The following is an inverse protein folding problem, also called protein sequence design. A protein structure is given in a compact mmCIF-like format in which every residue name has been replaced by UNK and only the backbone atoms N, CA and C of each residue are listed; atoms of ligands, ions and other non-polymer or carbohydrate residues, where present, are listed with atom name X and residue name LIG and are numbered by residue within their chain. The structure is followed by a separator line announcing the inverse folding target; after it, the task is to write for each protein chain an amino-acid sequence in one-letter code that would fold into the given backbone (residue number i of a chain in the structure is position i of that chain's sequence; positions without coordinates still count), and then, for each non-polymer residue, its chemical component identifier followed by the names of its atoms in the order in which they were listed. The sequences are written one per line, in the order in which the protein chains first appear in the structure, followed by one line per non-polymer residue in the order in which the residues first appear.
data_IF_799327998770
#
_entry.id   IF_799327998770
#
_cell.length_a   1.000
_cell.length_b   1.000
_cell.length_c   1.000
_cell.angle_alpha   90.00
_cell.angle_beta   90.00
_cell.angle_gamma   90.00
#
_symmetry.space_group_name_H-M   'P 1'
#
loop_
_entity.id
_entity.type
_entity.pdbx_description
1 polymer ?
#
# COMPACT_ATOMS: atom_id res chain seq x y z
N UNK A 1 3.75 51.60 -30.04
CA UNK A 1 4.93 50.89 -29.87
C UNK A 1 4.64 49.98 -28.61
N UNK A 2 4.46 48.75 -28.90
CA UNK A 2 5.01 47.21 -27.95
C UNK A 2 4.24 47.50 -26.46
N UNK A 3 2.48 47.14 -26.51
CA UNK A 3 1.66 46.34 -25.41
C UNK A 3 2.23 44.62 -25.54
N UNK A 4 3.04 44.43 -26.19
CA UNK A 4 3.35 42.71 -26.49
C UNK A 4 3.71 41.86 -25.09
N UNK A 5 4.57 43.19 -23.85
CA UNK A 5 5.13 42.27 -22.93
C UNK A 5 4.30 41.19 -22.15
N UNK A 6 3.68 41.73 -21.62
CA UNK A 6 2.48 41.40 -20.40
C UNK A 6 1.70 39.83 -21.38
N UNK A 7 1.32 39.53 -22.08
CA UNK A 7 0.64 38.70 -22.31
C UNK A 7 1.63 37.21 -23.03
N UNK A 8 2.73 37.78 -23.17
CA UNK A 8 4.08 36.80 -23.04
C UNK A 8 4.23 36.11 -21.95
N UNK A 9 4.35 36.88 -20.57
CA UNK A 9 4.67 36.39 -19.49
C UNK A 9 3.49 35.61 -18.89
N UNK A 10 2.25 35.53 -18.75
CA UNK A 10 1.05 35.09 -18.36
C UNK A 10 0.96 33.56 -19.23
N UNK A 11 1.44 33.55 -20.44
CA UNK A 11 1.70 32.59 -21.19
C UNK A 11 2.84 31.38 -20.54
N UNK A 12 4.05 31.74 -20.84
CA UNK A 12 5.31 31.30 -19.79
C UNK A 12 4.89 30.75 -18.56
N UNK A 13 3.61 31.51 -18.07
CA UNK A 13 3.55 30.81 -16.45
C UNK A 13 2.86 29.62 -16.48
N UNK A 14 1.68 29.70 -16.91
CA UNK A 14 1.08 28.77 -17.95
C UNK A 14 1.61 27.63 -17.95
N UNK A 15 3.11 27.58 -18.75
CA UNK A 15 3.81 26.37 -19.22
C UNK A 15 3.84 25.46 -18.26
N UNK A 16 5.19 26.56 -17.01
CA UNK A 16 5.46 25.77 -16.24
C UNK A 16 4.91 24.84 -15.05
N UNK A 17 3.76 25.47 -14.81
CA UNK A 17 2.47 24.49 -14.01
C UNK A 17 2.26 23.19 -14.22
N UNK A 18 1.97 22.90 -15.60
CA UNK A 18 2.02 21.45 -16.59
C UNK A 18 2.75 20.63 -15.83
N UNK A 19 4.32 20.87 -15.55
CA UNK A 19 5.33 20.12 -15.56
C UNK A 19 5.19 19.19 -14.14
N UNK A 20 4.30 18.92 -12.96
CA UNK A 20 4.38 18.48 -11.63
C UNK A 20 3.42 17.41 -11.69
N UNK A 21 2.60 16.60 -12.52
CA UNK A 21 2.56 14.74 -12.33
C UNK A 21 3.63 14.53 -11.28
N UNK A 22 3.44 14.74 -10.20
CA UNK A 22 4.43 14.17 -9.50
C UNK A 22 3.73 12.96 -9.39
N UNK A 23 5.24 12.28 -9.25
CA UNK A 23 4.82 10.93 -9.46
C UNK A 23 4.49 10.35 -8.13
N UNK A 24 2.66 9.97 -8.04
CA UNK A 24 2.67 9.46 -6.27
C UNK A 24 3.54 7.87 -6.41
N UNK A 25 4.01 7.88 -6.15
CA UNK A 25 4.80 6.51 -6.09
C UNK A 25 4.82 5.95 -4.59
N UNK A 26 4.05 5.41 -4.21
CA UNK A 26 4.07 4.37 -2.91
C UNK A 26 5.40 3.94 -2.73
N UNK A 27 5.86 4.71 -1.41
CA UNK A 27 7.12 4.15 -0.96
C UNK A 27 7.29 2.79 -0.61
N UNK A 28 7.52 1.65 -1.11
CA UNK A 28 8.05 0.71 -0.80
C UNK A 28 8.17 0.48 0.74
N UNK A 29 9.13 0.68 1.40
CA UNK A 29 8.60 1.21 2.79
C UNK A 29 7.66 1.47 4.07
N UNK A 30 6.96 2.63 3.15
CA UNK A 30 5.44 3.15 3.49
C UNK A 30 4.55 2.17 3.67
N UNK A 31 4.46 1.39 2.33
CA UNK A 31 3.36 0.26 2.09
C UNK A 31 4.19 -0.82 2.83
N UNK A 32 5.21 -1.65 3.12
CA UNK A 32 5.10 -2.90 4.14
C UNK A 32 5.18 -2.43 5.41
N UNK A 33 5.39 -0.96 6.03
CA UNK A 33 5.08 -0.52 6.90
C UNK A 33 2.84 -0.66 7.42
N UNK A 34 2.70 -0.05 6.17
CA UNK A 34 0.94 -0.22 6.69
C UNK A 34 0.66 -1.49 6.17
N UNK A 35 1.06 -2.42 5.46
CA UNK A 35 0.62 -4.20 5.67
C UNK A 35 0.92 -4.70 6.71
N UNK A 36 2.11 -4.53 7.41
CA UNK A 36 2.40 -4.86 8.85
C UNK A 36 1.66 -4.27 9.84
N UNK A 37 1.62 -3.09 9.75
CA UNK A 37 0.38 -2.86 11.20
C UNK A 37 -0.94 -3.20 10.81
N UNK A 38 -1.75 -3.17 9.55
CA UNK A 38 -2.62 -3.79 8.81
C UNK A 38 -3.15 -5.22 9.53
N UNK A 39 -2.51 -5.68 9.15
CA UNK A 39 -2.29 -7.34 9.80
C UNK A 39 -2.22 -7.54 11.39
N UNK A 40 -1.63 -6.93 12.06
CA UNK A 40 -1.59 -6.79 13.17
C UNK A 40 -3.18 -6.45 13.74
N UNK A 41 -3.38 -5.67 13.13
CA UNK A 41 -4.79 -5.17 13.71
C UNK A 41 -6.12 -5.98 13.21
N UNK A 42 -6.08 -6.76 11.93
CA UNK A 42 -6.76 -7.60 11.60
C UNK A 42 -6.95 -9.15 12.36
N UNK A 43 -5.42 -9.56 12.46
CA UNK A 43 -5.53 -10.47 13.62
C UNK A 43 -5.97 -10.36 14.49
N UNK A 44 -5.18 -9.06 15.33
CA UNK A 44 -5.76 -8.94 16.88
C UNK A 44 -7.67 -8.87 16.82
N UNK A 45 -8.19 -8.25 15.98
CA UNK A 45 -9.55 -8.26 15.76
C UNK A 45 -10.09 -9.50 15.55
N UNK A 46 -9.90 -10.95 15.05
CA UNK A 46 -9.67 -12.41 15.21
C UNK A 46 -9.73 -13.34 16.47
N UNK A 47 -8.80 -12.11 17.67
CA UNK A 47 -7.90 -12.96 18.61
C UNK A 47 -7.03 -14.07 18.73
N UNK A 48 -6.18 -13.38 17.82
CA UNK A 48 -5.17 -13.89 17.04
C UNK A 48 -3.78 -12.72 16.94
N UNK A 49 -3.19 -13.26 18.65
CA UNK A 49 -2.65 -12.17 18.87
C UNK A 49 -0.70 -12.73 18.32
N UNK A 50 -0.02 -11.47 17.95
CA UNK A 50 1.18 -12.08 17.42
C UNK A 50 2.62 -11.58 18.19
N UNK A 51 3.32 -12.56 18.41
CA UNK A 51 4.38 -12.28 19.58
C UNK A 51 4.81 -10.57 18.86
N UNK A 52 4.98 -10.02 18.16
CA UNK A 52 6.16 -9.01 17.00
C UNK A 52 5.50 -8.81 16.05
N UNK A 53 5.75 -7.34 15.52
CA UNK A 53 5.50 -6.77 14.19
C UNK A 53 5.83 -8.02 13.26
N UNK A 54 4.81 -8.10 11.93
CA UNK A 54 5.41 -8.98 10.66
C UNK A 54 6.51 -8.11 10.60
N UNK A 55 7.96 -8.25 10.13
CA UNK A 55 8.86 -8.26 9.42
C UNK A 55 7.90 -9.06 7.60
N UNK A 56 8.41 -7.63 7.43
CA UNK A 56 7.78 -6.88 5.50
C UNK A 56 8.86 -7.21 4.84
N UNK A 57 8.70 -7.58 3.44
CA UNK A 57 9.79 -7.54 2.43
C UNK A 57 8.82 -7.50 0.69
N UNK A 58 9.39 -6.35 -0.13
CA UNK A 58 8.88 -6.50 -1.32
C UNK A 58 9.87 -7.20 -2.24
N UNK A 59 9.61 -8.15 -2.64
CA UNK A 59 10.44 -8.74 -3.54
C UNK A 59 10.95 -8.35 -4.82
N UNK A 60 10.63 -6.79 -4.88
CA UNK A 60 10.77 -6.14 -6.38
C UNK A 60 9.29 -5.95 -6.93
N UNK A 61 9.29 -5.19 -7.86
CA UNK A 61 8.47 -5.16 -9.04
C UNK A 61 8.34 -5.37 -10.00
N UNK A 62 7.59 -6.18 -10.62
CA UNK A 62 7.02 -6.66 -11.78
C UNK A 62 7.20 -5.57 -12.51
N UNK A 63 6.44 -4.91 -12.20
CA UNK A 63 6.34 -3.64 -13.15
C UNK A 63 5.98 -2.23 -11.89
N UNK A 64 6.20 -1.15 -12.56
CA UNK A 64 5.92 0.16 -11.90
C UNK A 64 4.57 0.16 -11.77
N UNK A 65 3.77 -0.50 -12.19
CA UNK A 65 2.39 -0.45 -11.51
C UNK A 65 1.86 -1.59 -10.27
N UNK A 66 3.17 -2.89 -10.52
CA UNK A 66 2.70 -3.72 -9.48
C UNK A 66 3.71 -3.92 -8.36
N UNK A 67 3.29 -4.05 -7.27
CA UNK A 67 3.86 -4.02 -6.03
C UNK A 67 3.93 -5.58 -4.99
N UNK A 68 4.66 -6.23 -4.69
CA UNK A 68 4.10 -7.43 -4.02
C UNK A 68 4.78 -7.16 -2.69
N UNK A 69 4.43 -7.56 -1.57
CA UNK A 69 4.85 -7.67 -0.65
C UNK A 69 4.72 -8.81 0.34
N UNK A 70 5.48 -9.57 1.11
CA UNK A 70 5.27 -10.87 1.40
C UNK A 70 6.23 -10.77 3.12
N UNK A 71 4.90 -10.78 4.07
CA UNK A 71 5.53 -10.60 5.58
C UNK A 71 5.35 -11.98 5.97
N UNK A 72 6.38 -11.78 7.55
CA UNK A 72 6.39 -13.40 8.43
C UNK A 72 5.84 -12.76 9.65
N UNK A 73 5.21 -13.65 10.31
CA UNK A 73 5.78 -13.84 11.65
C UNK A 73 5.15 -14.91 12.54
N UNK A 74 4.93 -14.74 14.01
CA UNK A 74 4.82 -16.14 14.85
C UNK A 74 3.42 -15.15 15.75
N UNK A 75 2.31 -16.21 16.12
CA UNK A 75 1.51 -15.98 17.25
C UNK A 75 2.15 -16.00 18.39
N UNK A 76 1.29 -15.51 19.47
CA UNK A 76 2.21 -15.50 20.67
C UNK A 76 2.29 -17.14 21.31
N UNK A 77 1.57 -17.91 20.29
CA UNK A 77 1.19 -19.42 20.81
C UNK A 77 2.41 -20.65 19.38
N UNK A 78 3.41 -19.61 18.96
CA UNK A 78 4.25 -20.11 18.22
C UNK A 78 3.51 -20.07 16.74
N UNK A 79 2.91 -20.38 16.59
CA UNK A 79 2.67 -20.99 15.27
C UNK A 79 3.17 -19.86 14.69
N UNK A 80 3.13 -20.20 12.73
CA UNK A 80 3.92 -19.55 11.76
C UNK A 80 2.91 -18.21 10.93
N UNK A 81 3.07 -17.26 10.82
CA UNK A 81 1.88 -16.65 10.35
C UNK A 81 2.86 -15.81 8.54
N UNK A 82 2.41 -15.92 7.49
CA UNK A 82 2.68 -15.68 6.48
C UNK A 82 1.31 -15.22 5.79
N UNK A 83 1.63 -13.56 5.07
CA UNK A 83 1.06 -12.52 4.54
C UNK A 83 1.30 -12.57 3.00
N UNK A 84 0.97 -12.82 2.38
CA UNK A 84 1.04 -12.30 0.24
C UNK A 84 0.31 -11.28 0.09
N UNK A 85 0.70 -10.40 -0.38
CA UNK A 85 -0.10 -9.47 -0.46
C UNK A 85 0.67 -9.13 -2.14
N UNK A 86 -0.45 -8.22 -2.95
CA UNK A 86 -0.14 -7.56 -4.08
C UNK A 86 -1.36 -6.35 -4.15
N UNK A 87 -0.12 -5.25 -4.42
CA UNK A 87 -1.00 -4.28 -5.38
C UNK A 87 -1.30 -3.97 -6.64
N UNK A 88 -2.28 -3.60 -7.40
CA UNK A 88 -2.14 -3.24 -8.38
C UNK A 88 -2.62 -1.72 -8.79
N UNK A 89 -2.64 -1.73 -10.26
CA UNK A 89 -2.36 -0.28 -10.18
C UNK A 89 -1.29 1.04 -9.36
N UNK A 90 -0.51 0.12 -8.97
CA UNK A 90 0.25 0.94 -7.70
C UNK A 90 0.95 2.83 -7.92
N UNK A 91 1.04 2.91 -9.19
CA UNK A 91 1.33 4.27 -9.58
C UNK A 91 0.17 4.99 -9.77
N UNK A 92 -0.99 4.49 -9.48
CA UNK A 92 -2.37 5.49 -9.37
C UNK A 92 -3.03 5.78 -7.91
N UNK A 93 -3.59 6.87 -7.96
CA UNK A 93 -4.33 7.01 -6.63
C UNK A 93 -5.24 6.61 -5.79
N UNK A 94 -5.44 4.93 -6.35
CA UNK A 94 -6.62 4.14 -6.07
C UNK A 94 -5.83 2.64 -6.80
N UNK A 95 -5.13 2.21 -5.97
CA UNK A 95 -4.59 0.73 -5.88
C UNK A 95 -5.70 -0.14 -5.84
N UNK A 96 -5.36 -1.01 -6.63
CA UNK A 96 -6.18 -2.61 -6.15
C UNK A 96 -5.49 -3.35 -5.33
N UNK A 97 -5.79 -4.04 -3.70
CA UNK A 97 -4.79 -4.42 -3.13
C UNK A 97 -5.34 -5.70 -3.24
N UNK A 98 -4.67 -7.08 -2.97
CA UNK A 98 -5.20 -8.09 -2.72
C UNK A 98 -4.22 -8.71 -1.22
N UNK A 99 -4.83 -9.71 -0.59
CA UNK A 99 -3.81 -10.40 0.84
C UNK A 99 -4.58 -11.08 0.84
N UNK A 100 -3.54 -12.08 1.06
CA UNK A 100 -3.71 -13.17 2.13
C UNK A 100 -2.95 -13.35 3.61
N UNK A 101 -3.55 -14.09 4.36
CA UNK A 101 -3.12 -14.02 5.52
C UNK A 101 -3.03 -15.69 6.08
N UNK A 102 -2.19 -16.66 6.36
CA UNK A 102 -2.10 -17.56 6.86
C UNK A 102 -1.87 -18.01 8.10
N UNK A 103 -2.10 -18.81 8.78
CA UNK A 103 -1.58 -19.37 10.03
C UNK A 103 -1.52 -20.49 10.61
N UNK A 104 -0.10 -21.01 10.59
CA UNK A 104 -0.17 -22.49 10.81
C UNK A 104 -0.65 -22.97 9.55
N UNK A 105 -0.07 -22.25 8.35
CA UNK A 105 -0.62 -23.00 7.11
C UNK A 105 -1.93 -23.17 6.70
N UNK A 106 -2.91 -22.51 7.53
CA UNK A 106 -4.30 -22.15 7.15
C UNK A 106 -4.85 -20.84 6.83
N UNK A 107 -5.32 -20.75 5.96
CA UNK A 107 -6.01 -19.25 5.29
C UNK A 107 -7.13 -18.59 6.82
N UNK A 108 -6.65 -17.71 7.26
CA UNK A 108 -7.36 -16.73 8.04
C UNK A 108 -7.91 -15.80 7.74
N UNK A 109 -7.64 -15.19 6.53
CA UNK A 109 -8.06 -13.88 6.21
C UNK A 109 -7.68 -13.80 4.62
N UNK A 110 -8.28 -13.46 3.55
CA UNK A 110 -8.58 -12.68 2.27
C UNK A 110 -9.31 -11.22 2.34
N UNK A 111 -8.44 -10.38 1.84
CA UNK A 111 -9.11 -9.08 2.09
C UNK A 111 -8.32 -8.28 0.89
N UNK A 112 -9.35 -7.67 -0.04
CA UNK A 112 -8.49 -6.28 -1.30
C UNK A 112 -8.71 -5.07 -0.35
N UNK A 113 -7.93 -4.80 1.28
CA UNK A 113 -7.73 -3.52 1.68
C UNK A 113 -7.30 -4.30 3.13
N UNK A 114 -6.31 -3.55 3.93
CA UNK A 114 -5.87 -3.48 5.24
C UNK A 114 -5.95 -2.55 6.16
N UNK A 115 -6.49 -2.73 7.49
CA UNK A 115 -6.36 -1.12 7.94
C UNK A 115 -7.43 -0.61 8.33
N UNK A 116 -7.41 0.50 9.30
CA UNK A 116 -8.32 1.37 9.23
C UNK A 116 -8.93 2.04 8.21
N UNK A 117 -8.53 2.02 6.76
CA UNK A 117 -9.24 3.20 6.17
C UNK A 117 -10.21 2.00 5.33
N UNK A 118 -10.01 0.83 5.34
CA UNK A 118 -10.92 -0.24 5.01
C UNK A 118 -12.40 0.68 4.87
N UNK A 119 -13.39 0.65 4.49
CA UNK A 119 -14.50 0.82 4.40
C UNK A 119 -15.06 -1.14 4.72
N UNK A 120 -15.60 -1.51 5.90
CA UNK A 120 -16.00 -2.67 6.47
C UNK A 120 -17.36 -2.29 5.54
N UNK A 121 -17.74 -2.71 4.29
CA UNK A 121 -19.32 -3.35 3.76
C UNK A 121 -19.63 -3.91 5.01
N UNK A 122 -20.93 -2.83 6.06
CA UNK A 122 -21.35 -3.08 6.58
C UNK A 122 -22.40 -4.51 6.70
N UNK A 123 -21.85 -5.81 7.33
CA UNK A 123 -22.99 -6.68 7.94
C UNK A 123 -24.11 -6.40 8.15
#
# INVERSE_FOLDING_TARGET
MRRLPAAVLVLLLAVTMSGCKVMQRISDGAYRNAVSDGVVDELDAQGIKLRERPDCESPGRETDSVVRVDCTARTTTGEPVVVEGVAHDADTERPLEAYVVTVGGREVLRKECLGLGCEHPNG
#
